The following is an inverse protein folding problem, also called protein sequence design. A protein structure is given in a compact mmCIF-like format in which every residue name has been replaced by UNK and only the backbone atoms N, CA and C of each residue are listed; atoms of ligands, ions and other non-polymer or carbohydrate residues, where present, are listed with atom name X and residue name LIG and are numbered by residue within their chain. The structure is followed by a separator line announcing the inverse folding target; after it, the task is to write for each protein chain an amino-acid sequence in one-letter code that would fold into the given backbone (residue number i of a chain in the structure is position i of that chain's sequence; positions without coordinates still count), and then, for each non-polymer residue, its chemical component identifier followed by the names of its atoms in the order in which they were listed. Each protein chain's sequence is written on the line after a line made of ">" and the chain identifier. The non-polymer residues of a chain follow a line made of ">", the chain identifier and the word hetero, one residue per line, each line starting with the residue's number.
data_IF_454058336972
#
_entry.id   IF_454058336972
#
_cell.length_a   1.000
_cell.length_b   1.000
_cell.length_c   1.000
_cell.angle_alpha   90.00
_cell.angle_beta   90.00
_cell.angle_gamma   90.00
#
_symmetry.space_group_name_H-M   'P 1'
#
loop_
_entity.id
_entity.type
_entity.pdbx_description
1 polymer ?
#
# COMPACT_ATOMS: atom_id res chain seq x y z
N UNK A 1 26.21 4.82 -21.41
CA UNK A 1 24.69 4.63 -21.80
C UNK A 1 24.00 3.41 -21.83
N UNK A 2 24.37 2.23 -21.99
CA UNK A 2 24.15 0.84 -21.90
C UNK A 2 23.68 0.64 -20.69
N UNK A 3 24.95 0.89 -19.96
CA UNK A 3 25.19 0.65 -18.60
C UNK A 3 24.30 0.91 -17.41
N UNK A 4 23.80 2.69 -17.91
CA UNK A 4 22.60 3.13 -16.73
C UNK A 4 20.98 2.41 -17.23
N UNK A 5 20.98 2.10 -18.45
CA UNK A 5 19.59 1.50 -18.61
C UNK A 5 19.86 -0.20 -18.56
N UNK A 6 20.96 -0.85 -18.41
CA UNK A 6 20.48 -2.25 -17.82
C UNK A 6 20.60 -1.93 -16.03
N UNK A 7 21.05 -0.83 -15.66
CA UNK A 7 20.71 -0.48 -13.90
C UNK A 7 18.88 -0.72 -13.73
N UNK A 8 18.72 0.50 -14.65
CA UNK A 8 17.76 0.66 -14.25
C UNK A 8 16.72 -0.51 -14.60
N UNK A 9 16.71 -1.16 -15.42
CA UNK A 9 16.01 -2.41 -16.15
C UNK A 9 16.33 -3.41 -14.86
N UNK A 10 17.04 -3.32 -14.42
CA UNK A 10 17.17 -4.71 -13.33
C UNK A 10 16.53 -4.06 -11.85
N UNK A 11 16.74 -2.93 -11.49
CA UNK A 11 15.76 -2.23 -10.71
C UNK A 11 14.28 -2.23 -10.61
N UNK A 12 13.58 -2.25 -12.11
CA UNK A 12 12.64 -2.73 -12.31
C UNK A 12 12.31 -3.71 -12.30
N UNK A 13 12.98 -4.95 -12.70
CA UNK A 13 12.58 -6.47 -12.57
C UNK A 13 12.64 -6.45 -10.92
N UNK A 14 13.36 -6.08 -10.30
CA UNK A 14 13.46 -6.17 -8.53
C UNK A 14 12.16 -5.58 -7.97
N UNK A 15 12.12 -4.80 -8.74
CA UNK A 15 10.55 -4.12 -7.95
C UNK A 15 10.07 -5.11 -8.14
N UNK A 16 9.47 -5.68 -9.46
CA UNK A 16 8.58 -6.45 -9.95
C UNK A 16 8.27 -7.67 -9.03
N UNK A 17 9.73 -8.44 -8.97
CA UNK A 17 10.00 -9.66 -8.63
C UNK A 17 9.09 -9.46 -6.89
N UNK A 18 9.83 -8.41 -6.10
CA UNK A 18 9.14 -8.04 -4.76
C UNK A 18 7.58 -8.06 -4.56
N UNK A 19 7.11 -7.32 -5.69
CA UNK A 19 5.49 -7.26 -6.19
C UNK A 19 4.94 -8.49 -5.92
N UNK A 20 5.58 -9.16 -7.12
CA UNK A 20 5.32 -10.20 -6.92
C UNK A 20 5.15 -11.07 -6.02
N UNK A 21 6.45 -11.71 -4.99
CA UNK A 21 6.38 -12.03 -3.60
C UNK A 21 5.56 -11.85 -3.08
N UNK A 22 5.17 -10.14 -2.80
CA UNK A 22 4.02 -9.56 -1.58
C UNK A 22 2.77 -10.05 -1.96
N UNK A 23 2.35 -9.90 -3.25
CA UNK A 23 1.39 -10.74 -3.61
C UNK A 23 0.86 -11.73 -3.58
N UNK A 24 1.54 -12.81 -3.46
CA UNK A 24 1.28 -14.16 -2.87
C UNK A 24 1.83 -14.20 -1.50
N UNK A 25 2.65 -13.59 -0.73
CA UNK A 25 2.65 -13.46 0.81
C UNK A 25 1.28 -13.16 1.48
N UNK A 26 0.95 -11.63 0.82
CA UNK A 26 0.00 -10.99 1.93
C UNK A 26 -1.43 -11.05 1.19
N UNK A 27 -1.31 -11.70 0.03
CA UNK A 27 -2.79 -12.01 -0.72
C UNK A 27 -3.39 -10.48 -1.34
N UNK A 28 -2.06 -9.72 -1.54
CA UNK A 28 -2.72 -8.36 -2.51
C UNK A 28 -3.47 -8.42 -3.62
N UNK A 29 -3.98 -7.68 -4.29
CA UNK A 29 -4.16 -7.34 -5.85
C UNK A 29 -2.43 -6.25 -6.42
N UNK A 30 -2.58 -7.04 -7.28
CA UNK A 30 -0.79 -6.31 -8.33
C UNK A 30 -0.71 -5.72 -8.29
N UNK A 31 -2.03 -4.49 -8.27
CA UNK A 31 -1.89 -3.05 -7.89
C UNK A 31 -1.66 -2.34 -6.65
N UNK A 32 -2.30 -3.19 -5.81
CA UNK A 32 -1.82 -2.67 -4.36
C UNK A 32 -0.34 -3.45 -4.17
N UNK A 33 0.17 -4.69 -4.26
CA UNK A 33 1.39 -4.90 -4.36
C UNK A 33 2.37 -3.79 -4.82
N UNK A 34 2.27 -3.48 -6.27
CA UNK A 34 3.34 -2.53 -6.51
C UNK A 34 3.66 -1.26 -5.95
N UNK A 35 2.19 -1.02 -5.87
CA UNK A 35 2.20 0.39 -4.67
C UNK A 35 2.58 0.13 -3.23
N UNK A 36 2.41 -0.95 -2.77
CA UNK A 36 2.88 -1.13 -1.29
C UNK A 36 4.60 -1.22 -1.02
N UNK A 37 5.22 -1.87 -2.17
CA UNK A 37 6.67 -2.15 -2.23
C UNK A 37 7.84 -0.96 -1.59
N UNK A 38 7.21 0.11 -2.61
CA UNK A 38 8.59 1.52 -2.35
C UNK A 38 8.11 2.14 -0.81
N UNK A 39 6.44 1.89 -0.47
CA UNK A 39 6.40 2.15 1.22
C UNK A 39 6.72 0.99 2.43
N UNK A 40 7.20 -0.44 1.63
CA UNK A 40 7.78 -0.93 2.92
C UNK A 40 9.30 -0.90 2.48
N UNK A 41 9.90 -0.32 1.58
CA UNK A 41 11.15 -0.20 1.42
C UNK A 41 11.50 1.10 2.45
N UNK A 42 10.87 2.15 2.03
CA UNK A 42 11.17 2.95 3.01
C UNK A 42 11.07 3.31 4.24
N UNK A 43 9.90 2.95 5.00
CA UNK A 43 9.36 2.61 5.95
C UNK A 43 9.64 1.20 6.85
N UNK A 44 10.00 0.26 6.19
CA UNK A 44 11.21 -0.94 6.71
C UNK A 44 9.77 -1.38 7.85
N UNK A 45 8.33 -1.98 6.84
CA UNK A 45 7.30 -2.06 7.67
C UNK A 45 7.48 -3.53 7.63
N UNK A 46 6.73 -4.28 8.75
CA UNK A 46 6.79 -5.51 8.93
C UNK A 46 5.17 -6.12 9.13
N UNK A 47 5.42 -7.21 8.64
CA UNK A 47 4.40 -7.49 7.51
C UNK A 47 2.76 -8.49 8.60
N UNK A 48 3.64 -9.12 9.90
CA UNK A 48 3.25 -10.03 10.63
C UNK A 48 1.83 -9.34 11.03
N UNK A 49 1.32 -8.70 11.15
CA UNK A 49 0.19 -7.91 11.61
C UNK A 49 -1.14 -7.91 10.39
N UNK A 50 -0.18 -8.01 9.22
CA UNK A 50 -1.20 -7.65 7.87
C UNK A 50 -1.63 -8.99 7.69
N UNK A 51 -1.21 -9.80 7.75
CA UNK A 51 -1.70 -11.32 7.04
C UNK A 51 -3.19 -11.55 8.32
N UNK A 52 -2.99 -11.05 9.39
CA UNK A 52 -4.04 -11.19 10.86
C UNK A 52 -5.33 -10.42 9.86
N UNK A 53 -4.89 -9.36 9.96
CA UNK A 53 -6.30 -7.96 8.97
C UNK A 53 -6.64 -8.59 8.16
N UNK A 54 -5.86 -9.42 6.86
CA UNK A 54 -6.61 -9.58 5.83
C UNK A 54 -7.53 -10.93 5.90
N UNK A 55 -7.14 -11.95 7.00
CA UNK A 55 -7.99 -12.70 7.35
C UNK A 55 -9.45 -12.35 8.28
N UNK A 56 -9.70 -11.22 8.48
CA UNK A 56 -10.45 -10.61 9.27
C UNK A 56 -12.32 -11.19 8.39
N UNK A 57 -13.02 -11.80 8.88
CA UNK A 57 -14.01 -12.02 8.22
C UNK A 57 -14.97 -10.56 7.95
N UNK A 58 -14.86 -9.25 9.29
CA UNK A 58 -15.63 -8.69 9.80
C UNK A 58 -14.99 -7.17 9.04
N UNK A 59 -15.91 -6.41 9.20
CA UNK A 59 -15.42 -4.81 8.04
C UNK A 59 -14.40 -4.56 9.91
N UNK A 60 -12.59 -4.03 8.49
CA UNK A 60 -12.18 -3.73 9.61
C UNK A 60 -11.98 -2.51 9.86
N UNK A 61 -12.53 -1.92 11.00
CA UNK A 61 -12.25 -0.52 11.34
C UNK A 61 -10.94 -0.06 11.74
N UNK A 62 -10.38 0.85 10.86
CA UNK A 62 -8.95 1.69 10.84
C UNK A 62 -9.07 2.94 11.23
N UNK A 63 -8.24 3.52 12.08
CA UNK A 63 -8.47 4.87 12.39
C UNK A 63 -6.68 5.44 12.48
N UNK A 64 -6.28 6.30 11.20
CA UNK A 64 -4.81 7.22 10.96
C UNK A 64 -4.92 8.21 12.34
N UNK A 65 -4.30 7.97 13.45
CA UNK A 65 -4.23 9.20 13.77
C UNK A 65 -3.22 10.56 13.50
N UNK A 66 -3.51 11.74 12.54
CA UNK A 66 -2.46 12.63 12.42
C UNK A 66 -0.87 12.57 12.92
N UNK A 67 -0.83 12.20 14.68
CA UNK A 67 0.13 12.21 15.17
C UNK A 67 1.36 11.03 14.55
N UNK A 68 0.41 9.72 13.99
CA UNK A 68 1.48 8.67 13.45
C UNK A 68 2.58 9.35 12.20
N UNK A 69 2.29 10.64 11.74
CA UNK A 69 2.65 11.12 10.23
C UNK A 69 2.86 9.61 9.56
N UNK A 70 2.06 8.86 9.43
CA UNK A 70 2.02 7.86 8.61
C UNK A 70 1.00 8.20 7.26
N UNK A 71 1.71 7.82 6.34
CA UNK A 71 0.97 8.38 4.90
C UNK A 71 -0.45 7.33 4.40
N UNK A 72 -1.51 7.78 4.76
CA UNK A 72 -3.05 7.32 4.83
C UNK A 72 -2.36 6.34 3.15
N UNK A 73 -2.29 6.41 2.03
CA UNK A 73 -1.91 5.46 0.97
C UNK A 73 -1.09 4.45 1.11
N UNK A 74 -0.43 4.50 2.36
CA UNK A 74 -0.18 3.41 2.90
C UNK A 74 -1.54 2.30 3.26
N UNK A 75 -2.31 2.65 3.96
CA UNK A 75 -3.12 1.85 4.79
C UNK A 75 -4.26 1.45 3.43
N UNK A 76 -4.62 1.98 2.70
CA UNK A 76 -5.25 1.76 1.10
C UNK A 76 -4.17 0.85 0.35
N UNK A 77 -3.06 0.60 0.39
CA UNK A 77 -2.54 -0.46 -0.64
C UNK A 77 -2.53 -1.57 0.69
N UNK A 78 -2.61 -2.22 1.88
CA UNK A 78 -2.58 -3.33 2.67
C UNK A 78 -3.91 -3.61 3.25
N UNK A 79 -4.95 -2.53 3.20
CA UNK A 79 -6.24 -2.85 3.56
C UNK A 79 -6.85 -3.98 2.18
N UNK A 80 -7.98 -4.90 2.57
CA UNK A 80 -9.04 -5.60 1.92
C UNK A 80 -10.10 -4.98 0.91
N UNK A 81 -9.97 -4.94 -0.35
CA UNK A 81 -11.05 -4.03 -1.43
C UNK A 81 -12.17 -3.81 -0.59
N UNK A 82 -12.47 -4.42 0.32
CA UNK A 82 -14.34 -4.41 0.92
C UNK A 82 -14.09 -3.36 2.16
N UNK A 83 -12.90 -2.62 2.53
CA UNK A 83 -13.01 -1.91 3.34
C UNK A 83 -13.31 -0.32 3.29
N UNK A 84 -13.81 0.05 4.41
CA UNK A 84 -14.71 1.19 4.18
C UNK A 84 -13.38 2.55 4.76
N UNK A 85 -12.86 3.44 4.13
CA UNK A 85 -11.65 4.41 4.36
C UNK A 85 -12.60 5.42 5.12
N UNK A 86 -12.72 5.41 5.62
CA UNK A 86 -12.81 7.17 6.89
C UNK A 86 -11.58 7.92 6.75
N UNK A 87 -11.48 8.86 5.64
CA UNK A 87 -10.67 9.93 5.96
C UNK A 87 -10.98 11.12 6.74
N UNK A 88 -9.57 11.67 7.51
CA UNK A 88 -10.16 13.07 8.19
C UNK A 88 -9.71 13.98 6.63
N UNK A 89 -10.27 15.14 6.80
CA UNK A 89 -10.67 16.11 5.37
C UNK A 89 -8.67 17.02 5.22
N UNK A 90 -8.09 16.66 6.00
CA UNK A 90 -6.99 16.99 5.58
C UNK A 90 -5.80 15.63 5.23
N UNK A 91 -6.39 14.63 5.57
CA UNK A 91 -5.74 13.40 4.98
C UNK A 91 -6.61 13.06 3.51
N UNK A 92 -8.22 14.02 3.81
CA UNK A 92 -8.61 13.51 2.05
C UNK A 92 -7.71 14.51 1.20
N UNK A 93 -7.61 15.15 1.62
CA UNK A 93 -7.00 16.62 0.72
C UNK A 93 -5.57 16.32 0.27
N UNK A 94 -4.70 15.12 0.44
CA UNK A 94 -3.58 14.66 0.33
C UNK A 94 -3.25 14.51 -1.03
N UNK A 95 -2.05 14.85 -1.95
CA UNK A 95 -1.71 15.05 -3.25
C UNK A 95 -1.46 13.07 -3.46
N UNK A 96 -1.04 12.64 -2.61
CA UNK A 96 -0.43 11.25 -2.64
C UNK A 96 -1.37 10.54 -2.57
N UNK A 97 -2.54 10.30 -2.24
CA UNK A 97 -3.89 9.40 -2.35
C UNK A 97 -4.12 9.26 -3.54
N UNK A 98 -4.19 10.06 -4.76
CA UNK A 98 -4.86 9.98 -5.87
C UNK A 98 -4.69 8.79 -6.04
N UNK A 99 -3.35 8.25 -6.59
CA UNK A 99 -3.19 6.85 -7.04
C UNK A 99 -3.82 5.84 -6.37
N UNK A 100 -4.22 5.91 -5.37
CA UNK A 100 -4.74 5.10 -3.98
C UNK A 100 -6.08 5.32 -4.20
N UNK A 101 -6.68 6.38 -4.27
CA UNK A 101 -8.11 6.55 -4.63
C UNK A 101 -9.02 5.13 -4.78
N UNK A 102 -8.75 4.50 -6.03
CA UNK A 102 -9.29 3.55 -6.92
C UNK A 102 -9.38 2.16 -6.44
N UNK A 103 -8.58 2.38 -5.10
CA UNK A 103 -8.78 0.99 -4.11
C UNK A 103 -9.38 1.26 -3.03
N UNK A 104 -10.17 2.02 -2.81
CA UNK A 104 -10.58 2.04 -1.43
C UNK A 104 -12.18 2.71 -1.59
N UNK A 105 -13.05 2.51 -0.88
CA UNK A 105 -14.46 3.52 -1.45
C UNK A 105 -14.35 4.43 0.05
N UNK A 106 -13.51 5.68 -0.54
CA UNK A 106 -13.85 6.84 -0.20
C UNK A 106 -15.63 7.43 1.17
N UNK A 107 -15.10 7.60 2.01
CA UNK A 107 -16.18 8.28 2.20
C UNK A 107 -15.22 9.85 2.68
N UNK A 108 -16.00 11.24 2.27
CA UNK A 108 -15.08 12.41 2.69
C UNK A 108 -16.34 12.96 3.40
#
# INVERSE_FOLDING_TARGET
>A
MILTLALLAGLVVAWLLIGAVEKFRLGLRFTQALLYVPFKLAYRISDNRITVVRKAQVPVIYVISHQSRFEPALMLSLLPDDTLHILDEVSARSPWLEPWRELGRTIA
#
